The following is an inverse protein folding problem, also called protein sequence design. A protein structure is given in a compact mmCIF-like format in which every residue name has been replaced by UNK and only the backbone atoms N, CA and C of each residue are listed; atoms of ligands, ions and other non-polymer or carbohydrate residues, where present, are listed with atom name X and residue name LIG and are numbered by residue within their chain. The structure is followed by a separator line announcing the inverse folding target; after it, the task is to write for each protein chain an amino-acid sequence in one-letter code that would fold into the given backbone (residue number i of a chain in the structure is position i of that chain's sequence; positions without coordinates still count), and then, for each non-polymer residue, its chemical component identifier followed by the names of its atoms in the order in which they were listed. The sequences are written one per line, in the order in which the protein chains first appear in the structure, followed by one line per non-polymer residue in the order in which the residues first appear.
data_IF_997821019550
#
_entry.id   IF_997821019550
#
_cell.length_a   1.000
_cell.length_b   1.000
_cell.length_c   1.000
_cell.angle_alpha   90.00
_cell.angle_beta   90.00
_cell.angle_gamma   90.00
#
_symmetry.space_group_name_H-M   'P 1'
#
loop_
_entity.id
_entity.type
_entity.pdbx_description
1 polymer ?
#
# COMPACT_ATOMS: atom_id res chain seq x y z
N UNK A 1 10.58 16.68 15.84
CA UNK A 1 9.69 15.37 16.05
C UNK A 1 8.14 15.71 15.45
N UNK A 2 7.59 14.88 14.36
CA UNK A 2 6.74 15.00 13.52
C UNK A 2 5.43 15.58 14.62
N UNK A 3 4.42 16.32 14.23
CA UNK A 3 2.90 16.22 15.10
C UNK A 3 2.56 15.32 14.54
N UNK A 4 2.58 14.05 15.46
CA UNK A 4 1.43 13.09 15.39
C UNK A 4 0.13 13.19 15.23
N UNK A 5 -0.58 14.11 15.29
CA UNK A 5 -2.41 14.34 15.24
C UNK A 5 -2.37 15.10 13.64
N UNK A 6 -1.27 15.66 13.28
CA UNK A 6 -1.18 17.05 12.29
C UNK A 6 -0.92 15.72 10.88
N UNK A 7 0.21 15.10 11.47
CA UNK A 7 0.52 13.82 10.18
C UNK A 7 -1.24 12.77 10.21
N UNK A 8 -1.32 12.32 11.02
CA UNK A 8 -2.96 11.77 10.97
C UNK A 8 -4.24 12.51 10.26
N UNK A 9 -4.10 13.69 10.50
CA UNK A 9 -5.45 14.62 9.60
C UNK A 9 -4.60 14.38 8.38
N UNK A 10 -3.54 14.98 7.74
CA UNK A 10 -2.99 14.73 6.58
C UNK A 10 -3.29 13.21 6.16
N UNK A 11 -2.87 11.72 6.87
CA UNK A 11 -3.47 10.56 6.16
C UNK A 11 -4.94 10.78 5.77
N UNK A 12 -5.57 10.75 6.20
CA UNK A 12 -7.49 11.37 6.58
C UNK A 12 -7.75 11.91 4.87
N UNK A 13 -7.16 13.34 4.78
CA UNK A 13 -7.50 13.73 3.60
C UNK A 13 -6.66 13.46 2.46
N UNK A 14 -5.67 12.44 2.40
CA UNK A 14 -5.02 11.76 1.46
C UNK A 14 -5.76 10.40 1.00
N UNK A 15 -6.06 9.99 2.01
CA UNK A 15 -7.02 8.45 1.72
C UNK A 15 -8.32 8.60 1.98
N UNK A 16 -9.50 9.50 0.98
CA UNK A 16 -10.73 9.43 1.15
C UNK A 16 -11.95 8.11 1.19
N UNK A 17 -11.53 7.15 0.43
CA UNK A 17 -11.86 5.85 0.43
C UNK A 17 -12.01 5.06 1.39
N UNK A 18 -11.07 5.24 2.52
CA UNK A 18 -11.60 4.34 3.38
C UNK A 18 -13.01 4.93 4.58
N UNK A 19 -13.76 5.94 4.20
CA UNK A 19 -14.59 6.41 4.61
C UNK A 19 -15.84 5.29 4.13
N UNK A 20 -15.88 4.76 3.27
CA UNK A 20 -16.46 3.82 2.38
C UNK A 20 -15.77 2.50 3.84
N UNK A 21 -15.56 2.39 4.24
CA UNK A 21 -15.11 0.89 5.17
C UNK A 21 -16.49 1.38 6.36
N UNK A 22 -17.20 0.34 6.46
CA UNK A 22 -18.24 0.81 7.45
C UNK A 22 -17.98 -0.22 8.88
N UNK A 23 -16.97 -0.86 8.90
CA UNK A 23 -16.64 -1.46 9.98
C UNK A 23 -15.48 -0.05 10.61
N UNK A 24 -15.84 0.40 11.57
CA UNK A 24 -15.13 1.95 11.95
C UNK A 24 -13.83 1.57 12.35
N UNK A 25 -13.52 0.22 13.55
CA UNK A 25 -12.49 0.00 13.73
C UNK A 25 -11.33 -0.01 12.80
N UNK A 26 -11.70 -1.16 12.05
CA UNK A 26 -10.80 -1.37 10.87
C UNK A 26 -10.45 -0.34 9.98
N UNK A 27 -11.66 1.01 9.52
CA UNK A 27 -11.21 2.44 9.26
C UNK A 27 -10.44 3.12 9.92
N UNK A 28 -10.35 3.21 11.48
CA UNK A 28 -8.93 3.91 12.18
C UNK A 28 -8.02 3.25 12.18
N UNK A 29 -7.94 1.78 12.56
CA UNK A 29 -6.55 1.00 12.08
C UNK A 29 -5.91 1.44 10.68
N UNK A 30 -6.43 1.70 9.69
CA UNK A 30 -6.08 1.94 7.92
C UNK A 30 -5.19 3.00 8.45
N UNK A 31 -6.08 4.14 8.99
CA UNK A 31 -5.34 5.79 9.33
C UNK A 31 -4.05 5.51 10.51
N UNK A 32 -4.28 4.64 11.25
CA UNK A 32 -3.25 4.25 12.44
C UNK A 32 -1.98 3.58 11.98
N UNK A 33 -2.52 2.55 11.23
CA UNK A 33 -1.46 2.09 10.30
C UNK A 33 -0.27 3.07 9.26
N UNK A 34 -1.05 3.99 8.45
CA UNK A 34 -0.03 5.20 7.53
C UNK A 34 0.36 6.41 8.38
N UNK A 35 -0.10 6.28 9.07
CA UNK A 35 0.06 7.56 10.64
C UNK A 35 1.34 6.87 11.09
N UNK A 36 1.40 5.88 11.65
CA UNK A 36 2.50 5.01 11.99
C UNK A 36 3.46 4.55 11.08
N UNK A 37 3.50 4.29 10.31
CA UNK A 37 4.34 4.30 8.64
C UNK A 37 5.18 5.64 8.33
N UNK A 38 4.68 6.77 8.19
CA UNK A 38 4.99 7.84 8.40
C UNK A 38 6.01 8.71 9.63
N UNK A 39 4.78 8.65 11.06
CA UNK A 39 5.59 8.93 11.55
C UNK A 39 7.12 8.22 12.08
N UNK A 40 7.44 7.04 11.27
CA UNK A 40 8.61 6.11 11.35
C UNK A 40 9.61 6.21 10.07
N UNK A 41 9.46 7.37 9.36
CA UNK A 41 10.10 7.85 8.40
C UNK A 41 10.68 9.13 8.13
N UNK A 42 11.28 10.02 6.95
CA UNK A 42 11.28 11.16 6.75
C UNK A 42 10.71 11.82 5.90
N UNK A 43 9.48 11.23 5.39
CA UNK A 43 8.37 11.84 4.53
C UNK A 43 7.21 12.34 5.37
N UNK A 44 6.63 13.61 5.04
CA UNK A 44 5.39 13.92 6.23
C UNK A 44 4.34 13.45 5.92
N UNK A 45 3.90 13.35 4.46
CA UNK A 45 2.80 13.02 3.77
C UNK A 45 2.84 11.78 2.76
N UNK A 46 1.66 11.07 2.25
CA UNK A 46 1.81 9.98 1.81
C UNK A 46 2.23 10.51 0.49
N UNK A 47 2.03 11.68 -0.25
CA UNK A 47 2.10 12.23 -1.44
C UNK A 47 3.61 12.49 -1.41
N UNK A 48 4.70 12.86 -0.54
CA UNK A 48 5.89 13.08 -0.81
C UNK A 48 6.79 12.04 -1.21
N UNK A 49 6.21 10.65 -1.11
CA UNK A 49 6.36 9.35 -1.36
C UNK A 49 6.88 9.07 -2.97
N UNK A 50 7.74 8.67 -3.22
CA UNK A 50 8.05 8.78 -4.90
C UNK A 50 6.84 8.04 -5.21
N UNK A 51 6.05 8.22 -6.46
CA UNK A 51 5.10 7.36 -6.81
C UNK A 51 5.60 6.30 -8.28
N UNK A 52 6.33 5.46 -7.61
CA UNK A 52 6.58 4.23 -8.15
C UNK A 52 6.58 2.79 -7.63
N UNK A 53 6.33 1.49 -8.21
CA UNK A 53 6.24 0.21 -7.80
C UNK A 53 7.63 -0.34 -6.86
N UNK A 54 8.27 0.42 -7.42
CA UNK A 54 10.03 0.26 -6.36
C UNK A 54 10.76 1.53 -6.59
N UNK A 55 12.08 1.67 -5.51
CA UNK A 55 12.55 2.76 -5.80
C UNK A 55 13.38 2.93 -6.72
N UNK A 56 13.51 1.89 -7.69
CA UNK A 56 14.49 2.29 -8.82
C UNK A 56 13.59 1.42 -10.01
N UNK A 57 12.23 2.13 -9.97
CA UNK A 57 11.30 1.75 -11.13
C UNK A 57 10.74 3.29 -11.93
N UNK A 58 10.32 3.80 -13.13
CA UNK A 58 9.66 5.05 -12.99
C UNK A 58 8.42 5.17 -12.43
N UNK A 59 8.86 6.66 -11.92
CA UNK A 59 7.32 7.22 -11.27
C UNK A 59 6.73 7.54 -12.22
N UNK A 60 5.58 7.94 -11.94
CA UNK A 60 4.35 8.90 -12.53
C UNK A 60 4.98 10.13 -12.90
N UNK A 61 4.58 10.20 -14.02
CA UNK A 61 4.46 12.03 -14.33
C UNK A 61 3.83 12.68 -13.71
N UNK A 62 2.53 12.58 -13.61
CA UNK A 62 1.26 13.13 -13.32
C UNK A 62 0.80 12.13 -12.10
N UNK A 63 0.04 13.13 -10.85
CA UNK A 63 -0.01 11.98 -9.79
C UNK A 63 0.79 11.83 -8.43
N UNK A 64 0.43 11.73 -7.39
CA UNK A 64 0.96 11.07 -6.47
C UNK A 64 1.19 9.39 -5.80
N UNK A 65 1.54 9.22 -4.86
CA UNK A 65 1.30 7.59 -4.25
C UNK A 65 0.19 7.48 -3.88
N UNK A 66 -0.09 8.39 -2.99
CA UNK A 66 -1.95 8.54 -2.56
C UNK A 66 -2.70 8.64 -3.54
N UNK A 67 -2.51 8.68 -4.79
CA UNK A 67 -3.75 8.64 -6.06
C UNK A 67 -3.59 7.05 -6.50
N UNK A 68 -2.16 6.50 -6.17
CA UNK A 68 -1.71 5.22 -6.88
C UNK A 68 -2.92 3.98 -5.54
N UNK A 69 -2.73 4.56 -4.08
CA UNK A 69 -3.40 3.53 -3.24
C UNK A 69 -4.84 3.39 -3.11
N UNK A 70 -5.39 4.75 -3.65
CA UNK A 70 -6.74 5.28 -4.16
C UNK A 70 -7.20 4.45 -5.34
N UNK A 71 -6.48 4.53 -6.30
CA UNK A 71 -6.74 4.01 -7.68
C UNK A 71 -6.51 2.49 -7.31
N UNK A 72 -5.49 1.69 -6.43
CA UNK A 72 -5.61 0.34 -6.13
C UNK A 72 -6.53 -0.38 -5.42
N UNK A 73 -7.07 0.52 -4.62
CA UNK A 73 -8.38 0.42 -3.77
C UNK A 73 -9.85 0.26 -4.65
N UNK A 74 -9.95 1.15 -5.16
CA UNK A 74 -10.91 1.70 -6.50
C UNK A 74 -11.20 0.57 -7.34
N UNK A 75 -10.03 -0.11 -8.05
CA UNK A 75 -9.79 -0.66 -9.35
C UNK A 75 -10.32 -2.25 -8.01
N UNK A 76 -9.54 -2.69 -7.29
CA UNK A 76 -10.25 -3.83 -6.60
C UNK A 76 -11.40 -4.06 -5.81
N UNK A 77 -11.75 -2.62 -5.58
CA UNK A 77 -13.50 -2.95 -5.21
C UNK A 77 -14.60 -2.93 -6.46
N UNK A 78 -13.96 -2.45 -7.45
CA UNK A 78 -14.74 -2.76 -8.91
C UNK A 78 -14.62 -4.07 -9.40
N UNK A 79 -13.67 -4.67 -9.52
CA UNK A 79 -13.19 -6.41 -9.69
C UNK A 79 -14.35 -7.33 -8.77
N UNK A 80 -14.07 -6.85 -7.42
CA UNK A 80 -14.83 -7.55 -6.48
C UNK A 80 -16.15 -7.23 -6.55
N UNK A 81 -16.90 -6.16 -7.00
CA UNK A 81 -18.28 -6.04 -7.20
C UNK A 81 -19.00 -6.80 -8.42
N UNK A 82 -17.97 -6.62 -9.73
CA UNK A 82 -18.54 -7.23 -11.07
C UNK A 82 -18.22 -8.87 -10.38
N UNK A 83 -17.08 -9.44 -10.17
CA UNK A 83 -17.52 -11.18 -9.87
C UNK A 83 -18.63 -11.19 -8.70
N UNK A 84 -19.03 -10.52 -7.76
CA UNK A 84 -19.76 -10.80 -6.99
C UNK A 84 -21.39 -10.84 -7.62
N UNK A 85 -21.33 -9.93 -8.55
CA UNK A 85 -22.79 -9.66 -9.54
C UNK A 85 -22.93 -11.03 -10.64
N UNK A 86 -21.73 -11.56 -10.83
CA UNK A 86 -21.51 -12.71 -11.81
C UNK A 86 -21.90 -14.17 -11.23
N UNK A 87 -20.78 -14.34 -9.71
CA UNK A 87 -21.36 -15.39 -9.59
C UNK A 87 -21.56 -15.53 -7.99
N UNK A 88 -22.29 -15.98 -7.80
CA UNK A 88 -23.45 -16.29 -6.36
C UNK A 88 -22.49 -16.57 -5.28
N UNK A 89 -21.79 -17.54 -5.51
CA UNK A 89 -20.46 -18.10 -4.59
C UNK A 89 -19.82 -16.77 -4.22
N UNK A 90 -19.21 -16.02 -5.02
CA UNK A 90 -18.34 -14.56 -4.60
C UNK A 90 -18.39 -14.81 -3.13
N UNK A 91 -18.35 -14.46 -2.25
CA UNK A 91 -18.17 -14.01 -0.95
C UNK A 91 -17.15 -13.71 -0.41
N UNK A 92 -17.11 -12.39 -0.52
CA UNK A 92 -15.74 -11.29 -0.08
C UNK A 92 -16.80 -10.16 0.71
N UNK A 93 -15.64 -9.65 1.68
CA UNK A 93 -15.36 -8.56 2.46
C UNK A 93 -15.06 -7.38 1.95
N UNK A 94 -16.74 -6.56 1.54
CA UNK A 94 -15.90 -5.24 0.93
C UNK A 94 -14.81 -4.19 1.53
N UNK A 95 -15.23 -4.24 2.83
CA UNK A 95 -14.63 -4.05 4.06
C UNK A 95 -12.74 -3.86 3.35
N UNK A 96 -12.44 -5.55 3.50
CA UNK A 96 -11.55 -5.49 3.62
C UNK A 96 -10.48 -5.44 2.17
N UNK A 97 -11.55 -5.44 0.91
CA UNK A 97 -11.13 -5.42 -0.17
C UNK A 97 -10.40 -3.61 -0.22
N UNK A 98 -11.45 -2.58 0.23
CA UNK A 98 -10.56 -1.56 -0.03
C UNK A 98 -9.74 -1.32 1.46
N UNK A 99 -9.83 -1.62 2.70
CA UNK A 99 -8.96 -1.66 3.67
C UNK A 99 -7.21 -2.32 2.81
N UNK A 100 -7.72 -3.81 2.76
CA UNK A 100 -6.07 -4.14 1.50
C UNK A 100 -5.86 -3.27 0.55
N UNK A 101 -6.66 -2.51 -0.12
CA UNK A 101 -7.02 -2.24 -1.34
C UNK A 101 -5.13 -0.15 -0.91
N UNK A 102 -5.45 0.11 0.12
CA UNK A 102 -5.26 1.07 0.78
C UNK A 102 -3.82 1.05 1.55
N UNK A 103 -3.52 -0.61 1.88
CA UNK A 103 -2.51 -0.61 2.96
C UNK A 103 -1.37 -1.42 2.05
N UNK A 104 -1.74 -1.97 0.98
CA UNK A 104 -0.83 -2.81 0.50
C UNK A 104 0.54 -2.15 0.64
N UNK A 105 0.54 -1.00 0.21
CA UNK A 105 2.00 -0.31 0.17
C UNK A 105 2.35 0.58 2.07
N UNK A 106 1.97 -0.09 2.65
CA UNK A 106 2.20 0.36 4.14
C UNK A 106 3.91 0.45 4.38
N UNK A 107 4.53 -0.34 3.86
CA UNK A 107 6.08 -0.20 4.24
C UNK A 107 6.93 0.71 3.27
N UNK A 108 6.19 1.52 2.19
CA UNK A 108 6.86 2.14 1.58
C UNK A 108 7.43 3.07 2.20
N UNK A 109 6.92 4.21 3.10
CA UNK A 109 7.54 4.85 3.46
C UNK A 109 9.09 4.69 4.26
N UNK A 110 9.76 3.14 4.35
CA UNK A 110 10.49 2.99 5.23
C UNK A 110 11.53 2.30 3.60
N UNK A 111 11.03 1.76 2.85
CA UNK A 111 11.78 1.52 1.84
C UNK A 111 12.32 2.79 1.11
N UNK A 112 11.40 3.85 0.37
CA UNK A 112 11.64 4.82 -0.13
C UNK A 112 12.51 5.90 0.72
N UNK A 113 12.69 5.44 2.13
CA UNK A 113 13.43 6.87 2.33
C UNK A 113 14.43 7.30 2.34
N UNK A 114 14.88 8.36 1.88
CA UNK A 114 16.18 9.22 1.40
C UNK A 114 17.29 8.57 2.39
N UNK A 115 17.05 8.58 3.68
CA UNK A 115 18.36 8.44 4.75
C UNK A 115 18.64 6.54 4.44
N UNK A 116 17.68 5.76 4.46
CA UNK A 116 17.43 4.15 4.59
C UNK A 116 18.27 4.19 3.04
N UNK A 117 17.70 4.46 2.04
CA UNK A 117 18.55 4.93 0.93
C UNK A 117 19.85 4.48 0.33
N UNK A 118 20.46 5.87 1.16
CA UNK A 118 21.48 6.06 1.12
C UNK A 118 22.46 5.42 2.26
N UNK A 119 21.95 4.71 3.12
CA UNK A 119 22.44 3.74 4.23
C UNK A 119 22.88 2.69 3.63
N UNK A 120 21.85 2.28 2.88
CA UNK A 120 22.19 1.03 2.44
C UNK A 120 22.88 0.84 0.81
N UNK A 121 22.77 2.13 0.66
CA UNK A 121 23.76 2.16 -1.16
C UNK A 121 25.13 2.86 -0.84
N UNK A 122 25.46 3.00 0.58
CA UNK A 122 26.71 3.58 0.97
C UNK A 122 27.96 1.92 1.65
N UNK A 123 27.69 0.91 1.69
CA UNK A 123 27.46 -0.16 1.83
C UNK A 123 26.50 -1.18 2.19
N UNK A 124 26.82 -2.09 0.70
CA UNK A 124 25.48 -2.97 0.67
C UNK A 124 25.92 -4.24 1.09
N UNK A 125 26.98 -4.38 1.68
CA UNK A 125 27.31 -5.89 2.69
C UNK A 125 27.11 -5.72 4.07
N UNK A 126 26.92 -4.97 4.48
CA UNK A 126 26.18 -4.53 5.86
C UNK A 126 25.24 -4.54 6.42
N UNK A 127 23.93 -4.02 5.14
CA UNK A 127 22.37 -4.23 5.36
C UNK A 127 21.79 -4.71 4.70
N UNK A 128 22.60 -4.67 2.55
CA UNK A 128 21.63 -5.24 2.26
C UNK A 128 21.17 -4.09 1.63
N UNK A 129 20.64 -3.97 0.00
CA UNK A 129 19.55 -3.24 -0.53
C UNK A 129 18.49 -3.56 -1.44
N UNK A 130 17.14 -3.21 -1.12
CA UNK A 130 16.66 -2.76 -0.14
C UNK A 130 16.96 -3.72 1.21
N UNK A 131 17.45 -2.80 2.61
CA UNK A 131 17.35 -3.94 3.20
C UNK A 131 16.48 -4.58 3.67
N UNK A 132 15.42 -4.12 4.18
CA UNK A 132 13.64 -4.89 3.76
C UNK A 132 12.78 -4.50 2.83
N UNK A 133 12.09 -4.82 2.05
CA UNK A 133 11.39 -4.31 1.17
C UNK A 133 10.03 -3.76 2.08
N UNK A 134 9.05 -3.41 1.50
CA UNK A 134 7.98 -2.59 1.43
C UNK A 134 6.76 -3.73 1.89
N UNK A 135 6.93 -5.00 1.34
CA UNK A 135 5.65 -6.01 1.88
C UNK A 135 5.88 -6.42 3.11
N UNK A 136 7.30 -6.86 3.49
CA UNK A 136 7.92 -7.49 4.76
C UNK A 136 7.68 -5.73 5.95
N UNK A 137 8.30 -4.95 5.69
CA UNK A 137 7.55 -3.67 6.70
C UNK A 137 6.62 -3.16 6.83
N UNK A 138 5.72 -3.62 5.63
CA UNK A 138 4.11 -3.13 5.92
C UNK A 138 3.91 -3.95 6.91
N UNK A 139 3.78 -5.34 6.99
CA UNK A 139 3.59 -6.43 8.04
C UNK A 139 3.78 -5.80 9.13
N UNK A 140 5.03 -5.30 9.26
CA UNK A 140 5.61 -5.16 10.54
C UNK A 140 4.15 -3.87 11.35
N UNK A 141 3.84 -2.84 10.33
CA UNK A 141 3.26 -1.71 10.61
C UNK A 141 2.07 -2.14 10.60
N UNK A 142 1.45 -2.78 9.54
CA UNK A 142 0.20 -3.35 10.05
C UNK A 142 -0.29 -4.63 11.65
N UNK A 143 0.31 -5.20 11.36
CA UNK A 143 0.04 -5.47 12.77
C UNK A 143 0.24 -4.84 14.17
N UNK A 144 1.20 -4.34 14.33
CA UNK A 144 1.53 -3.02 15.23
C UNK A 144 0.46 -2.40 15.02
N UNK A 145 -0.07 -1.66 14.08
CA UNK A 145 -0.93 -0.78 14.55
C UNK A 145 -2.73 -1.54 14.66
N UNK A 146 -2.40 -2.76 15.19
CA UNK A 146 -3.90 -3.34 15.06
C UNK A 146 -4.98 -3.87 13.92
N UNK A 147 -4.21 -3.66 12.61
CA UNK A 147 -5.07 -4.33 11.33
C UNK A 147 -5.00 -5.89 11.61
N UNK A 148 -6.29 -6.39 11.62
CA UNK A 148 -6.48 -8.20 11.65
C UNK A 148 -5.17 -8.59 10.53
N UNK A 149 -4.72 -9.99 10.93
CA UNK A 149 -3.89 -10.64 10.06
C UNK A 149 -3.96 -10.49 8.57
N UNK A 150 -5.13 -10.75 8.59
CA UNK A 150 -5.89 -10.31 6.75
C UNK A 150 -5.57 -9.58 5.93
N UNK A 151 -5.52 -8.46 6.81
CA UNK A 151 -4.94 -7.04 5.85
C UNK A 151 -3.50 -7.41 6.02
N UNK A 152 -2.41 -7.83 7.05
CA UNK A 152 -1.22 -7.74 7.30
C UNK A 152 -0.94 -9.00 6.38
N UNK A 153 -1.73 -9.90 5.66
CA UNK A 153 -1.10 -11.08 4.56
C UNK A 153 -1.38 -10.52 3.34
N UNK A 154 -2.60 -9.46 2.94
CA UNK A 154 -2.32 -9.05 1.43
C UNK A 154 -1.35 -7.58 1.81
N UNK A 155 -0.68 -7.20 2.78
CA UNK A 155 0.39 -6.22 2.68
C UNK A 155 1.34 -6.81 2.37
N UNK A 156 1.59 -7.67 3.37
CA UNK A 156 2.87 -9.03 2.66
C UNK A 156 2.94 -9.49 1.38
N UNK A 157 1.45 -9.82 1.09
CA UNK A 157 1.61 -10.99 -0.12
C UNK A 157 0.91 -10.58 -1.55
N UNK A 158 0.91 -8.90 -1.68
CA UNK A 158 0.37 -8.28 -2.79
C UNK A 158 1.37 -7.92 -3.71
N UNK A 159 2.95 -8.23 -3.45
CA UNK A 159 3.93 -8.70 -4.10
C UNK A 159 4.54 -9.45 -4.80
N UNK A 160 5.87 -9.49 -4.88
CA UNK A 160 6.33 -11.25 -5.46
C UNK A 160 6.44 -11.98 -4.05
N UNK A 161 6.79 -11.24 -3.13
CA UNK A 161 6.57 -12.16 -1.90
C UNK A 161 5.64 -13.09 -1.78
N UNK A 162 4.17 -12.59 -2.10
CA UNK A 162 3.43 -13.31 -2.08
C UNK A 162 3.48 -14.63 -3.10
N UNK A 163 4.44 -14.88 -4.40
CA UNK A 163 4.41 -16.11 -4.98
C UNK A 163 5.01 -17.42 -4.15
N UNK A 164 5.23 -17.16 -2.86
CA UNK A 164 5.76 -18.17 -1.80
C UNK A 164 4.38 -18.73 -0.60
N UNK A 165 3.71 -17.78 -1.07
CA UNK A 165 2.16 -18.87 -0.17
C UNK A 165 1.23 -18.70 -1.02
N UNK A 166 -0.12 -19.67 -0.85
CA UNK A 166 -1.25 -18.96 -1.36
C UNK A 166 -2.19 -18.06 -1.01
N UNK A 167 -1.94 -16.75 -1.89
CA UNK A 167 -2.55 -15.36 -1.63
C UNK A 167 -4.66 -16.16 -0.99
N UNK A 168 -4.64 -15.40 -0.33
CA UNK A 168 -6.13 -15.33 0.23
C UNK A 168 -7.03 -14.13 -0.96
N UNK A 169 -8.22 -14.75 -1.15
CA UNK A 169 -9.25 -13.81 -1.62
C UNK A 169 -8.68 -12.96 -2.32
N UNK A 170 -9.15 -11.79 -1.20
CA UNK A 170 -8.83 -10.46 -1.33
C UNK A 170 -7.36 -9.40 -1.79
N UNK A 171 -6.09 -10.68 -1.45
CA UNK A 171 -4.63 -10.31 -1.64
C UNK A 171 -4.70 -10.66 -3.11
N UNK A 172 -5.50 -11.49 -3.94
CA UNK A 172 -5.36 -11.79 -5.43
C UNK A 172 -6.08 -10.66 -5.92
N UNK A 173 -6.86 -10.32 -5.41
CA UNK A 173 -7.88 -9.05 -6.01
C UNK A 173 -6.73 -7.83 -6.11
N UNK A 174 -6.30 -7.54 -4.59
CA UNK A 174 -5.56 -6.35 -4.77
C UNK A 174 -4.11 -6.49 -5.38
N UNK A 175 -3.78 -7.66 -5.66
CA UNK A 175 -2.56 -8.29 -6.40
C UNK A 175 -2.84 -7.82 -7.80
N UNK A 176 -3.64 -8.25 -8.59
CA UNK A 176 -4.03 -7.84 -9.68
C UNK A 176 -4.24 -6.52 -9.80
N UNK A 177 -5.03 -6.09 -9.28
CA UNK A 177 -5.45 -4.41 -9.20
C UNK A 177 -3.90 -3.61 -9.36
N UNK A 178 -3.09 -3.72 -7.85
CA UNK A 178 -2.06 -3.43 -8.41
C UNK A 178 -0.53 -3.38 -9.41
N UNK A 179 -0.76 -4.16 -10.25
CA UNK A 179 -0.25 -5.17 -11.05
C UNK A 179 -0.67 -4.41 -12.50
N UNK A 180 -2.33 -4.55 -12.92
CA UNK A 180 -2.86 -4.05 -13.55
C UNK A 180 -2.72 -2.51 -13.41
N UNK A 181 -2.54 -1.79 -12.63
CA UNK A 181 -2.26 -0.22 -12.86
C UNK A 181 -1.38 0.41 -13.44
N UNK A 182 0.18 -0.35 -12.62
CA UNK A 182 1.45 0.20 -13.02
C UNK A 182 1.82 -0.31 -14.66
N UNK A 183 0.98 -1.55 -15.01
CA UNK A 183 1.09 -2.49 -16.42
C UNK A 183 0.72 -1.22 -17.55
N UNK A 184 -0.54 -1.04 -17.34
CA UNK A 184 -1.82 -0.09 -18.02
C UNK A 184 -0.96 1.39 -18.05
N UNK A 185 -0.55 2.20 -16.75
CA UNK A 185 0.20 3.44 -16.84
C UNK A 185 1.31 3.36 -17.42
N UNK A 186 2.32 2.29 -17.28
CA UNK A 186 3.28 2.15 -18.08
C UNK A 186 2.98 2.06 -20.07
N UNK A 187 2.36 0.92 -20.17
CA UNK A 187 1.84 1.24 -21.42
C UNK A 187 1.40 2.37 -22.64
N UNK A 188 -0.01 3.53 -21.29
CA UNK A 188 -0.09 4.12 -21.69
C UNK A 188 0.64 5.80 -21.70
N UNK A 189 2.27 5.36 -21.48
CA UNK A 189 3.45 6.60 -21.26
C UNK A 189 3.07 7.47 -20.69
N UNK A 190 2.38 6.81 -19.21
CA UNK A 190 2.14 7.83 -18.00
C UNK A 190 3.36 7.69 -17.06
N UNK A 191 3.83 6.67 -17.32
CA UNK A 191 5.32 6.59 -16.17
C UNK A 191 6.73 7.58 -17.21
N UNK A 192 7.18 7.28 -16.09
CA UNK A 192 8.50 8.42 -16.36
C UNK A 192 9.14 7.14 -17.88
N UNK A 193 10.45 7.60 -19.00
CA UNK A 193 11.10 6.83 -19.39
C UNK A 193 12.30 5.87 -18.52
#
# INVERSE_FOLDING_TARGET
MKDKELVRKGVIESLPEAQQIKNRKLRESVYDAWTMALMNSGFEKIEDIPPSGNPNTPQMRMGTQADHLRYVARMSLAIAQELKDGFAQFDVDMDEVIAGGLCHDLGKPFEFDPQNQKRWQEDVKITGWPSIRHPIYGVYIALSAGLPEKIAHIVGCHSPEGDNVERSLVCEIVHYADYAFWRILGKAGILES
#
